data_IF_964535998461
#
_entry.id   IF_964535998461
#
_cell.length_a   1.000
_cell.length_b   1.000
_cell.length_c   1.000
_cell.angle_alpha   90.00
_cell.angle_beta   90.00
_cell.angle_gamma   90.00
#
_symmetry.space_group_name_H-M   'P 1'
#
loop_
_entity.id
_entity.type
_entity.pdbx_description
1 polymer ?
#
# COMPACT_ATOMS: atom_id res chain seq x y z
N UNK A 1 -28.10 60.68 -9.32
CA UNK A 1 -28.06 59.58 -8.23
C UNK A 1 -28.16 58.14 -8.85
N UNK A 2 -28.53 58.05 -10.66
CA UNK A 2 -28.35 56.83 -11.16
C UNK A 2 -26.75 56.19 -11.59
N UNK A 3 -26.08 57.39 -11.94
CA UNK A 3 -24.47 57.07 -12.34
C UNK A 3 -24.16 56.00 -11.31
N UNK A 4 -23.92 56.41 -9.40
CA UNK A 4 -23.81 55.78 -8.49
C UNK A 4 -24.08 53.89 -8.53
N UNK A 5 -25.49 53.99 -9.09
CA UNK A 5 -25.98 52.52 -8.77
C UNK A 5 -25.73 51.86 -10.09
N UNK A 6 -25.47 52.20 -11.39
CA UNK A 6 -24.70 51.69 -12.17
C UNK A 6 -22.66 51.32 -11.97
N UNK A 7 -22.16 52.33 -11.52
CA UNK A 7 -21.19 51.89 -10.85
C UNK A 7 -20.77 50.52 -9.94
N UNK A 8 -22.06 50.71 -9.17
CA UNK A 8 -22.24 49.58 -7.69
C UNK A 8 -22.67 48.06 -8.62
N UNK A 9 -23.34 48.60 -9.49
CA UNK A 9 -23.72 46.59 -10.53
C UNK A 9 -22.47 46.35 -11.19
N UNK A 10 -21.67 47.16 -11.77
CA UNK A 10 -20.42 47.08 -12.19
C UNK A 10 -19.64 46.62 -11.46
N UNK A 11 -19.19 46.82 -10.54
CA UNK A 11 -18.36 46.40 -9.36
C UNK A 11 -18.47 44.82 -8.79
N UNK A 12 -20.32 44.83 -8.39
CA UNK A 12 -20.66 43.40 -7.75
C UNK A 12 -20.70 42.69 -9.03
N UNK A 13 -20.74 42.66 -10.40
CA UNK A 13 -20.44 41.60 -11.77
C UNK A 13 -19.35 41.36 -11.41
N UNK A 14 -18.20 42.22 -12.06
CA UNK A 14 -17.01 41.97 -11.81
C UNK A 14 -16.45 41.27 -10.65
N UNK A 15 -16.73 41.15 -9.70
CA UNK A 15 -16.53 40.57 -8.34
C UNK A 15 -16.75 39.06 -8.35
N UNK A 16 -18.16 38.91 -8.88
CA UNK A 16 -18.87 37.78 -9.33
C UNK A 16 -18.34 36.91 -10.27
N UNK A 17 -17.54 37.52 -11.56
CA UNK A 17 -16.99 37.07 -12.60
C UNK A 17 -15.28 36.28 -12.25
N UNK A 18 -14.67 37.04 -11.32
CA UNK A 18 -13.30 36.84 -10.43
C UNK A 18 -13.65 35.89 -9.51
N UNK A 19 -14.42 35.90 -8.78
CA UNK A 19 -14.92 34.22 -7.89
C UNK A 19 -15.28 33.03 -8.52
N UNK A 20 -16.09 33.11 -9.75
CA UNK A 20 -16.48 32.14 -10.40
C UNK A 20 -15.21 31.92 -11.63
N UNK A 21 -14.43 32.65 -12.05
CA UNK A 21 -12.86 31.97 -12.48
C UNK A 21 -11.99 31.54 -11.70
N UNK A 22 -11.71 32.33 -10.07
CA UNK A 22 -11.45 31.74 -9.36
C UNK A 22 -11.78 30.21 -8.80
N UNK A 23 -12.69 29.95 -9.16
CA UNK A 23 -13.46 28.47 -8.43
C UNK A 23 -13.13 27.48 -9.88
N UNK A 24 -13.27 27.83 -10.80
CA UNK A 24 -12.85 26.80 -12.19
C UNK A 24 -11.85 27.11 -12.29
N UNK A 25 -10.63 27.60 -11.97
CA UNK A 25 -9.47 27.44 -12.38
C UNK A 25 -8.96 26.57 -10.69
N UNK A 26 -9.88 26.69 -9.68
CA UNK A 26 -9.41 25.22 -8.42
C UNK A 26 -10.01 23.96 -8.78
N UNK A 27 -11.43 24.15 -9.41
CA UNK A 27 -11.87 22.67 -10.04
C UNK A 27 -11.26 21.90 -11.00
N UNK A 28 -10.96 23.18 -11.93
CA UNK A 28 -9.27 22.22 -13.20
C UNK A 28 -8.70 21.94 -12.37
N UNK A 29 -7.75 22.24 -11.77
CA UNK A 29 -6.18 22.26 -10.62
C UNK A 29 -6.92 20.49 -10.38
N UNK A 30 -7.90 20.54 -9.55
CA UNK A 30 -8.31 19.64 -8.42
C UNK A 30 -8.49 18.09 -9.58
N UNK A 31 -9.24 18.24 -10.69
CA UNK A 31 -9.29 17.46 -11.75
C UNK A 31 -7.91 16.67 -13.09
N UNK A 32 -7.48 17.78 -13.27
CA UNK A 32 -6.02 17.18 -13.39
C UNK A 32 -5.30 16.54 -12.59
N UNK A 33 -5.36 17.09 -10.87
CA UNK A 33 -4.51 15.85 -9.83
C UNK A 33 -4.92 15.01 -9.72
N UNK A 34 -6.40 14.77 -9.99
CA UNK A 34 -7.11 13.20 -10.11
C UNK A 34 -6.55 12.41 -11.57
N UNK A 35 -6.85 12.99 -12.02
CA UNK A 35 -6.33 12.07 -13.71
C UNK A 35 -5.18 11.59 -13.79
N UNK A 36 -4.12 12.69 -13.29
CA UNK A 36 -2.50 12.21 -13.29
C UNK A 36 -2.55 11.27 -12.04
N UNK A 37 -3.09 11.34 -10.91
CA UNK A 37 -3.51 9.88 -9.85
C UNK A 37 -4.02 8.44 -10.85
N UNK A 38 -4.87 8.99 -11.46
CA UNK A 38 -5.92 7.45 -12.12
C UNK A 38 -4.83 7.36 -13.20
N UNK A 39 -4.03 7.82 -13.96
CA UNK A 39 -2.98 7.19 -15.18
C UNK A 39 -2.00 6.68 -14.47
N UNK A 40 -1.38 7.29 -12.84
CA UNK A 40 -0.36 6.67 -12.31
C UNK A 40 -0.81 5.28 -11.59
N UNK A 41 -2.18 4.87 -11.65
CA UNK A 41 -3.06 3.80 -10.83
C UNK A 41 -2.75 2.52 -12.20
N UNK A 42 -3.33 3.26 -13.00
CA UNK A 42 -3.52 2.69 -14.25
C UNK A 42 -2.15 1.87 -15.15
N UNK A 43 -1.37 2.78 -14.69
CA UNK A 43 0.46 2.63 -15.76
C UNK A 43 0.76 1.03 -14.44
N UNK A 44 0.45 1.69 -13.07
CA UNK A 44 1.19 0.38 -12.24
C UNK A 44 0.24 -0.22 -11.09
N UNK A 45 -0.80 -0.85 -12.38
CA UNK A 45 -1.84 -1.38 -11.75
C UNK A 45 -1.43 -2.68 -10.65
N UNK A 46 -0.60 -3.22 -11.41
CA UNK A 46 0.14 -4.56 -11.03
C UNK A 46 1.01 -4.71 -9.55
N UNK A 47 1.05 -3.01 -9.04
CA UNK A 47 2.30 -2.58 -7.86
C UNK A 47 0.88 -2.21 -6.72
N UNK A 48 0.13 -1.64 -7.64
CA UNK A 48 -1.01 -1.62 -6.14
C UNK A 48 -2.06 -2.68 -6.16
N UNK A 49 -2.58 -3.18 -7.34
CA UNK A 49 -3.19 -4.02 -6.78
C UNK A 49 -2.67 -5.58 -6.66
N UNK A 50 -2.97 -6.50 -5.56
CA UNK A 50 -2.53 -7.84 -5.65
C UNK A 50 -2.95 -8.51 -6.59
N UNK A 51 -2.24 -9.33 -7.27
CA UNK A 51 -2.56 -10.33 -8.14
C UNK A 51 -3.51 -11.75 -7.35
N UNK A 52 -4.80 -11.72 -7.70
CA UNK A 52 -5.42 -13.34 -7.38
C UNK A 52 -4.22 -14.68 -7.48
N UNK A 53 -3.19 -14.99 -7.92
CA UNK A 53 -2.21 -16.15 -7.99
C UNK A 53 -1.19 -15.12 -6.69
N UNK A 54 -1.21 -14.01 -6.15
CA UNK A 54 -0.32 -14.27 -5.07
C UNK A 54 -1.44 -14.02 -4.21
N UNK A 55 -2.24 -13.24 -4.34
CA UNK A 55 -3.20 -13.38 -2.81
C UNK A 55 -3.26 -15.43 -2.19
N UNK A 56 -3.64 -16.55 -3.47
CA UNK A 56 -3.85 -17.51 -2.94
C UNK A 56 -2.17 -17.74 -2.46
N UNK A 57 -0.91 -17.36 -3.06
CA UNK A 57 -0.22 -17.78 -2.08
C UNK A 57 0.31 -17.35 -1.12
N UNK A 58 0.18 -16.04 -0.84
CA UNK A 58 0.15 -15.33 -0.11
C UNK A 58 -1.19 -15.97 1.38
N UNK A 59 -1.95 -16.12 1.20
CA UNK A 59 -3.23 -16.65 2.24
C UNK A 59 -2.41 -18.65 2.25
N UNK A 60 -2.19 -19.26 1.43
CA UNK A 60 -1.43 -20.33 2.06
C UNK A 60 -0.07 -20.43 2.84
N UNK A 61 0.68 -19.20 3.00
CA UNK A 61 1.72 -18.39 3.46
C UNK A 61 1.48 -18.63 5.20
N UNK A 62 -0.14 -17.85 5.01
CA UNK A 62 -0.55 -17.52 6.10
C UNK A 62 -0.73 -18.32 6.78
N UNK A 63 -1.52 -19.54 6.25
CA UNK A 63 -1.98 -20.81 6.88
C UNK A 63 -0.49 -21.43 7.54
N UNK A 64 0.16 -21.41 6.45
CA UNK A 64 1.41 -22.45 6.97
C UNK A 64 2.03 -21.81 8.08
N UNK A 65 2.16 -20.64 8.32
CA UNK A 65 2.83 -19.73 9.47
C UNK A 65 1.79 -20.07 10.46
N UNK A 66 0.77 -19.61 10.54
CA UNK A 66 -0.11 -20.38 11.63
C UNK A 66 -0.03 -21.22 12.28
N UNK A 67 -0.21 -22.40 11.23
CA UNK A 67 -0.51 -23.97 11.91
C UNK A 67 1.03 -24.43 12.25
N UNK A 68 2.41 -24.11 11.36
CA UNK A 68 3.42 -24.43 11.78
C UNK A 68 4.41 -24.02 12.60
N UNK A 69 4.35 -22.58 12.42
CA UNK A 69 5.22 -21.76 13.81
C UNK A 69 4.35 -21.55 15.00
N UNK A 70 3.22 -20.91 15.11
CA UNK A 70 2.34 -20.72 16.64
C UNK A 70 3.13 -22.28 17.10
N UNK A 71 2.60 -23.02 16.87
CA UNK A 71 3.60 -24.33 17.84
C UNK A 71 4.20 -23.99 18.43
N UNK A 72 5.32 -23.47 18.07
CA UNK A 72 6.93 -22.99 18.48
C UNK A 72 7.05 -21.90 19.17
N UNK A 73 6.33 -21.34 18.89
CA UNK A 73 6.05 -19.46 19.38
C UNK A 73 5.66 -19.34 20.91
N UNK A 74 4.63 -20.77 21.28
CA UNK A 74 4.24 -20.87 22.55
C UNK A 74 4.99 -20.87 24.12
N UNK A 75 6.37 -19.83 23.82
CA UNK A 75 7.23 -19.83 24.66
C UNK A 75 7.67 -18.51 25.23
N UNK A 76 6.94 -17.59 23.97
CA UNK A 76 6.90 -16.02 24.27
C UNK A 76 5.96 -15.47 25.41
N UNK A 77 6.83 -15.00 26.48
CA UNK A 77 6.01 -14.60 27.26
C UNK A 77 4.98 -13.20 27.50
N UNK A 78 4.11 -13.19 27.62
CA UNK A 78 2.57 -12.45 27.52
C UNK A 78 3.15 -10.88 28.30
N UNK A 79 4.17 -11.10 28.57
CA UNK A 79 4.45 -9.82 30.01
C UNK A 79 4.62 -8.81 29.05
N UNK A 80 5.58 -8.86 27.72
CA UNK A 80 6.27 -7.13 27.12
C UNK A 80 5.73 -7.49 25.66
N UNK A 81 4.69 -6.41 25.90
CA UNK A 81 3.79 -5.91 24.78
C UNK A 81 4.40 -5.33 23.26
N UNK A 82 5.66 -6.05 22.98
CA UNK A 82 6.58 -5.31 22.04
C UNK A 82 6.36 -6.27 20.81
N UNK A 83 5.51 -5.84 19.87
CA UNK A 83 5.23 -6.70 18.89
C UNK A 83 6.52 -7.19 17.99
N UNK A 84 8.03 -6.69 18.47
CA UNK A 84 8.85 -6.87 17.59
C UNK A 84 9.78 -7.95 17.69
N UNK A 85 9.22 -9.23 18.10
CA UNK A 85 10.37 -10.42 18.12
C UNK A 85 9.24 -11.35 18.09
N UNK A 86 8.06 -11.96 17.35
CA UNK A 86 7.39 -12.95 17.07
C UNK A 86 8.30 -13.63 16.07
N UNK A 87 9.45 -13.29 15.53
CA UNK A 87 10.13 -14.22 14.55
C UNK A 87 11.38 -14.41 15.15
N UNK A 88 11.51 -15.07 15.79
CA UNK A 88 13.73 -15.17 16.44
C UNK A 88 14.70 -15.16 15.80
N UNK A 89 14.32 -15.84 14.06
CA UNK A 89 15.36 -16.28 13.28
C UNK A 89 14.62 -15.58 11.85
N UNK A 90 15.96 -15.67 10.95
CA UNK A 90 15.85 -15.58 9.59
C UNK A 90 15.06 -17.00 9.00
N UNK A 91 14.20 -16.96 8.60
CA UNK A 91 13.78 -17.62 7.94
C UNK A 91 13.80 -17.77 6.23
N UNK A 92 13.57 -19.15 5.64
CA UNK A 92 12.85 -18.76 3.94
C UNK A 92 11.93 -19.93 4.23
N UNK A 93 10.54 -19.33 3.56
CA UNK A 93 9.75 -20.60 3.24
C UNK A 93 9.30 -21.03 1.63
N UNK A 94 9.14 -21.95 1.11
CA UNK A 94 9.23 -22.04 -0.64
C UNK A 94 7.75 -22.92 -0.38
N UNK A 95 7.14 -22.21 -1.26
CA UNK A 95 5.89 -23.15 -2.32
C UNK A 95 6.23 -22.81 -3.36
N UNK A 96 5.92 -23.74 -3.96
CA UNK A 96 6.26 -24.47 -5.85
C UNK A 96 7.28 -23.13 -6.07
N UNK A 97 6.73 -21.61 -7.40
CA UNK A 97 7.64 -21.10 -7.86
C UNK A 97 7.91 -19.59 -6.91
N UNK A 98 7.65 -19.83 -6.01
CA UNK A 98 7.23 -18.59 -4.84
C UNK A 98 8.15 -18.86 -3.46
N UNK A 99 8.54 -17.71 -3.09
CA UNK A 99 8.99 -18.21 -1.80
C UNK A 99 8.61 -16.83 -0.71
N UNK A 100 8.54 -17.30 0.41
CA UNK A 100 8.42 -15.80 1.58
C UNK A 100 9.51 -16.15 2.49
N UNK A 101 10.34 -14.92 2.30
CA UNK A 101 12.07 -14.37 3.03
C UNK A 101 11.49 -13.72 4.44
N UNK A 102 11.74 -13.95 5.92
CA UNK A 102 11.67 -12.72 6.58
C UNK A 102 13.23 -13.04 6.84
N UNK A 103 13.57 -11.12 7.50
CA UNK A 103 15.08 -10.80 7.94
C UNK A 103 14.60 -10.19 9.20
N UNK A 104 15.19 -10.84 10.21
CA UNK A 104 15.17 -10.26 11.42
C UNK A 104 16.34 -9.06 11.59
N UNK A 105 16.98 -8.93 10.85
CA UNK A 105 18.15 -7.46 11.38
C UNK A 105 17.29 -6.21 10.79
N UNK A 106 16.48 -6.75 9.71
CA UNK A 106 15.53 -5.52 9.51
C UNK A 106 14.31 -5.40 9.32
N UNK A 107 13.15 -6.39 10.17
CA UNK A 107 12.17 -6.80 10.65
C UNK A 107 11.22 -6.66 9.68
N UNK A 108 11.76 -7.39 8.40
CA UNK A 108 11.06 -7.11 6.81
C UNK A 108 10.67 -8.56 6.54
N UNK A 109 9.58 -8.84 6.00
CA UNK A 109 9.18 -10.32 5.38
C UNK A 109 9.03 -9.73 3.76
N UNK A 110 9.51 -10.67 2.65
CA UNK A 110 9.30 -10.16 1.37
C UNK A 110 8.41 -11.58 0.79
N UNK A 111 7.34 -11.18 -0.12
CA UNK A 111 7.22 -12.01 -0.60
C UNK A 111 7.57 -12.44 -2.08
N UNK A 112 8.57 -13.52 -2.74
CA UNK A 112 9.34 -13.56 -3.70
C UNK A 112 7.50 -14.44 -4.71
N UNK A 113 7.87 -13.69 -5.67
CA UNK A 113 6.60 -14.64 -6.81
C UNK A 113 7.40 -14.60 -8.38
N UNK A 114 7.55 -15.72 -9.02
CA UNK A 114 7.27 -15.97 -10.42
C UNK A 114 6.87 -15.34 -11.52
N UNK A 115 6.62 -14.62 -11.74
CA UNK A 115 5.36 -14.47 -13.19
C UNK A 115 5.83 -14.19 -14.30
N UNK A 116 5.78 -15.47 -15.07
CA UNK A 116 6.04 -15.33 -16.26
C UNK A 116 7.29 -16.02 -16.43
N UNK A 117 8.54 -16.17 -15.83
CA UNK A 117 10.05 -16.59 -15.95
C UNK A 117 10.93 -15.66 -16.16
N UNK A 118 10.60 -14.60 -16.19
CA UNK A 118 11.52 -13.17 -15.94
C UNK A 118 11.71 -12.09 -14.96
N UNK A 119 10.69 -11.86 -14.75
CA UNK A 119 10.95 -10.77 -12.79
C UNK A 119 10.63 -11.65 -11.50
N UNK A 120 11.50 -12.38 -11.11
CA UNK A 120 11.44 -12.59 -9.45
C UNK A 120 10.88 -10.92 -8.71
N UNK A 121 10.11 -10.90 -8.81
CA UNK A 121 9.47 -9.27 -7.93
C UNK A 121 9.23 -10.03 -6.42
N UNK A 122 9.84 -9.06 -5.86
CA UNK A 122 9.92 -9.15 -4.42
C UNK A 122 9.37 -7.72 -3.71
N UNK A 123 8.05 -8.37 -3.38
CA UNK A 123 7.21 -7.65 -2.45
C UNK A 123 7.42 -7.71 -1.07
N UNK A 124 7.20 -6.26 -0.57
CA UNK A 124 7.81 -6.07 0.97
C UNK A 124 5.96 -6.53 1.41
N UNK A 125 6.08 -7.69 2.71
CA UNK A 125 5.08 -7.97 3.84
C UNK A 125 4.75 -7.01 4.66
N UNK A 126 4.05 -6.74 5.51
CA UNK A 126 3.91 -6.63 6.53
C UNK A 126 3.04 -7.39 7.72
N UNK A 127 3.58 -7.66 8.71
CA UNK A 127 2.95 -8.70 9.54
C UNK A 127 2.28 -7.87 10.94
N UNK A 128 1.21 -8.63 11.34
CA UNK A 128 0.82 -8.05 12.45
C UNK A 128 0.42 -9.59 13.13
N UNK A 129 0.50 -9.62 14.56
CA UNK A 129 -0.07 -10.63 15.68
C UNK A 129 -1.30 -10.23 15.84
N UNK A 130 -2.06 -10.67 15.76
CA UNK A 130 -3.58 -10.64 16.57
C UNK A 130 -4.43 -11.57 16.48
N UNK A 131 -5.12 -12.48 17.84
CA UNK A 131 -5.96 -13.17 18.50
C UNK A 131 -4.92 -14.53 18.10
N UNK A 132 -3.89 -14.26 18.72
CA UNK A 132 -3.04 -15.95 18.52
C UNK A 132 -2.65 -15.91 16.71
N UNK A 133 -2.62 -15.32 15.98
CA UNK A 133 -2.88 -15.55 14.76
C UNK A 133 -1.92 -14.58 13.72
N UNK A 134 -0.91 -14.78 12.92
CA UNK A 134 -0.20 -13.97 12.12
C UNK A 134 -0.99 -13.64 10.99
N UNK A 135 -1.37 -12.23 10.82
CA UNK A 135 -1.94 -11.63 9.56
C UNK A 135 -0.84 -10.98 8.55
N UNK A 136 -0.38 -11.45 7.79
CA UNK A 136 -0.11 -10.55 6.37
C UNK A 136 -0.02 -9.88 5.43
N UNK A 137 -0.04 -9.28 5.64
CA UNK A 137 -0.20 -7.45 4.78
C UNK A 137 0.08 -7.03 3.79
N UNK A 138 -0.36 -7.44 2.62
CA UNK A 138 0.96 -6.66 1.04
C UNK A 138 0.98 -5.51 0.69
N UNK A 139 2.12 -4.71 0.80
CA UNK A 139 2.16 -3.49 0.84
C UNK A 139 2.46 -3.30 -0.86
N UNK A 140 2.73 -1.97 -0.82
CA UNK A 140 3.13 -1.45 -2.31
C UNK A 140 4.22 -1.07 -2.43
N UNK A 141 5.16 -1.91 -1.82
CA UNK A 141 6.77 -1.65 -1.54
C UNK A 141 7.22 -2.96 -2.54
N UNK A 142 8.05 -2.72 -3.57
CA UNK A 142 9.15 -3.48 -4.06
C UNK A 142 10.59 -3.49 -3.61
N UNK A 143 11.06 -4.36 -3.66
CA UNK A 143 12.66 -4.66 -3.46
C UNK A 143 12.98 -4.74 -5.24
N UNK A 144 13.60 -3.39 -5.24
CA UNK A 144 14.06 -3.25 -6.80
C UNK A 144 15.94 -4.03 -6.73
N UNK A 145 15.96 -5.49 -7.67
CA UNK A 145 17.02 -5.38 -8.12
C UNK A 145 17.70 -4.25 -8.36
N UNK A 146 18.54 -3.59 -7.52
CA UNK A 146 19.46 -3.21 -7.76
C UNK A 146 20.35 -3.63 -8.87
N UNK A 147 20.77 -3.45 -10.10
CA UNK A 147 21.53 -4.02 -10.88
C UNK A 147 23.41 -3.39 -10.92
#
# INVERSE_FOLDING_TARGET
MYLKKKATVLISTVMILSLMSMLGCFMFKMMRNNNELGNLYKFDKDKYDLDKAEEEILNKFMEDLNTNRINKLNNVDEENGNDKDIFSQDFENKMQDSSMEYNKNNDKMFLKTNKNNEINRKREITYIFRDEKIILIPTCKFEDKSK
#
